data_IF_461654083982
#
_entry.id   IF_461654083982
#
_cell.length_a   1.000
_cell.length_b   1.000
_cell.length_c   1.000
_cell.angle_alpha   90.00
_cell.angle_beta   90.00
_cell.angle_gamma   90.00
#
_symmetry.space_group_name_H-M   'P 1'
#
loop_
_entity.id
_entity.type
_entity.pdbx_description
1 polymer ?
#
# COMPACT_ATOMS: atom_id res chain seq x y z
N UNK A 1 -58.10 19.10 -24.35
CA UNK A 1 -57.80 19.93 -23.49
C UNK A 1 -58.62 19.22 -22.10
N UNK A 2 -57.59 19.07 -21.28
CA UNK A 2 -57.45 18.87 -19.75
C UNK A 2 -56.72 17.81 -19.05
N UNK A 3 -55.48 18.83 -19.45
CA UNK A 3 -54.56 18.07 -17.74
C UNK A 3 -55.06 19.06 -16.61
N UNK A 4 -55.22 18.97 -15.41
CA UNK A 4 -53.95 18.07 -14.71
C UNK A 4 -54.72 17.74 -13.02
N UNK A 5 -53.77 16.87 -12.62
CA UNK A 5 -53.60 16.70 -11.12
C UNK A 5 -52.53 16.50 -10.56
N UNK A 6 -51.44 17.45 -10.59
CA UNK A 6 -50.07 16.92 -9.79
C UNK A 6 -50.68 16.32 -7.95
N UNK A 7 -50.29 15.23 -6.89
CA UNK A 7 -49.51 15.81 -6.20
C UNK A 7 -48.86 14.54 -5.08
N UNK A 8 -47.94 14.48 -4.31
CA UNK A 8 -47.51 14.21 -3.38
C UNK A 8 -46.53 13.26 -3.22
N UNK A 9 -45.56 13.21 -3.41
CA UNK A 9 -44.23 12.58 -2.40
C UNK A 9 -44.34 11.17 -1.46
N UNK A 10 -43.21 10.03 -2.04
CA UNK A 10 -42.69 9.56 -1.42
C UNK A 10 -41.60 9.52 -1.44
N UNK A 11 -40.53 10.29 -0.31
CA UNK A 11 -39.05 10.01 -0.18
C UNK A 11 -39.08 8.35 0.83
N UNK A 12 -38.58 7.72 -0.18
CA UNK A 12 -37.79 6.51 0.36
C UNK A 12 -36.70 6.40 0.11
N UNK A 13 -35.68 7.16 1.34
CA UNK A 13 -34.65 6.24 1.98
C UNK A 13 -33.47 5.77 0.91
N UNK A 14 -32.85 6.14 0.61
CA UNK A 14 -31.44 6.32 -0.37
C UNK A 14 -30.61 6.90 0.92
N UNK A 15 -30.46 5.60 1.92
CA UNK A 15 -29.21 5.93 2.93
C UNK A 15 -28.06 6.11 2.76
N UNK A 16 -28.03 7.81 2.59
CA UNK A 16 -26.87 8.45 2.37
C UNK A 16 -25.85 7.96 4.29
N UNK A 17 -24.98 6.94 3.73
CA UNK A 17 -23.99 6.29 4.46
C UNK A 17 -22.84 7.35 4.19
N UNK A 18 -22.63 8.35 4.82
CA UNK A 18 -21.40 9.26 4.63
C UNK A 18 -20.82 8.32 5.89
N UNK A 19 -19.56 7.34 5.49
CA UNK A 19 -18.91 6.78 6.32
C UNK A 19 -17.92 7.89 6.60
N UNK A 20 -17.92 8.13 7.83
CA UNK A 20 -16.95 8.68 9.16
C UNK A 20 -15.35 7.95 8.72
N UNK A 21 -15.34 7.77 7.71
CA UNK A 21 -13.55 7.23 7.36
C UNK A 21 -12.09 8.35 7.07
N UNK A 22 -12.69 9.57 7.68
CA UNK A 22 -11.82 10.38 6.92
C UNK A 22 -10.78 10.98 8.29
N UNK A 23 -11.45 10.73 9.28
CA UNK A 23 -10.33 11.38 10.27
C UNK A 23 -9.36 10.25 11.13
N UNK A 24 -8.98 8.88 10.35
CA UNK A 24 -7.91 8.19 10.79
C UNK A 24 -6.54 7.94 10.19
N UNK A 25 -6.35 8.40 8.86
CA UNK A 25 -5.01 8.26 8.46
C UNK A 25 -4.08 9.22 8.38
N UNK A 26 -4.38 10.89 8.98
CA UNK A 26 -3.44 11.54 9.71
C UNK A 26 -2.35 10.92 10.73
N UNK A 27 -2.80 10.13 11.69
CA UNK A 27 -1.72 10.25 12.57
C UNK A 27 -0.74 9.13 12.51
N UNK A 28 -0.61 8.21 11.24
CA UNK A 28 0.15 7.23 11.10
C UNK A 28 1.60 7.53 10.76
N UNK A 29 1.59 9.05 10.27
CA UNK A 29 3.07 8.77 9.42
C UNK A 29 4.24 9.90 10.52
N UNK A 30 3.10 10.27 11.86
CA UNK A 30 3.92 11.10 12.61
C UNK A 30 4.23 10.51 13.73
N UNK A 31 4.02 9.05 13.73
CA UNK A 31 4.06 7.90 15.11
C UNK A 31 5.55 6.90 14.33
N UNK A 32 5.68 7.29 13.10
CA UNK A 32 7.07 6.22 12.89
C UNK A 32 8.55 7.13 12.94
N UNK A 33 8.10 8.74 13.62
CA UNK A 33 9.73 9.48 13.46
C UNK A 33 10.00 9.34 15.50
N UNK A 34 9.43 9.12 16.60
CA UNK A 34 9.88 8.94 17.26
C UNK A 34 9.68 7.66 18.54
N UNK A 35 9.11 7.05 17.71
CA UNK A 35 9.15 5.61 18.38
C UNK A 35 10.43 4.84 18.28
N UNK A 36 11.40 5.14 19.45
CA UNK A 36 13.06 4.37 19.76
C UNK A 36 12.51 2.51 19.76
N UNK A 37 12.57 1.62 18.43
CA UNK A 37 12.15 0.31 18.44
C UNK A 37 12.86 0.08 19.97
N UNK A 38 11.50 -0.61 20.91
CA UNK A 38 12.21 -0.96 21.81
C UNK A 38 13.05 -2.55 21.23
N UNK A 39 14.39 -2.60 21.48
CA UNK A 39 15.70 -3.36 21.00
C UNK A 39 14.90 -4.74 22.25
N UNK A 40 14.54 -5.57 21.80
CA UNK A 40 13.92 -6.87 22.06
C UNK A 40 14.75 -7.41 23.01
N UNK A 41 14.70 -7.20 24.18
CA UNK A 41 15.42 -7.75 25.65
C UNK A 41 16.05 -9.19 24.99
N UNK A 42 16.19 -9.65 24.41
CA UNK A 42 16.82 -10.67 23.80
C UNK A 42 18.24 -10.82 24.15
N UNK A 43 19.18 -9.87 24.45
CA UNK A 43 20.58 -9.73 25.18
C UNK A 43 20.96 -10.19 25.78
N UNK A 44 20.15 -10.91 26.83
CA UNK A 44 20.11 -11.28 27.94
C UNK A 44 20.28 -13.31 27.62
N UNK A 45 19.43 -13.95 27.09
CA UNK A 45 19.19 -14.93 27.31
C UNK A 45 20.48 -15.80 26.04
N UNK A 46 20.77 -15.35 24.78
CA UNK A 46 22.32 -15.84 24.40
C UNK A 46 23.55 -16.23 25.55
N UNK A 47 23.71 -14.91 26.22
CA UNK A 47 24.79 -14.87 26.71
C UNK A 47 24.64 -15.59 27.77
N UNK A 48 23.76 -15.84 29.07
CA UNK A 48 23.33 -16.82 29.54
C UNK A 48 23.51 -18.49 28.99
N UNK A 49 23.27 -18.27 27.93
CA UNK A 49 22.97 -19.96 27.29
C UNK A 49 25.26 -19.87 26.91
N UNK A 50 25.97 -19.43 26.53
CA UNK A 50 27.13 -19.38 26.16
C UNK A 50 27.66 -19.42 27.45
N UNK A 51 27.43 -19.01 28.17
CA UNK A 51 28.34 -18.65 30.09
C UNK A 51 27.93 -20.99 30.14
N UNK A 52 26.64 -20.74 30.18
CA UNK A 52 26.28 -22.93 30.66
C UNK A 52 27.11 -23.36 29.95
N UNK A 53 27.50 -23.62 28.50
CA UNK A 53 27.82 -23.81 27.36
C UNK A 53 29.64 -24.00 27.56
N UNK A 54 29.96 -22.92 28.11
CA UNK A 54 31.76 -22.85 28.51
C UNK A 54 31.73 -23.56 29.71
N UNK A 55 30.72 -23.64 30.63
CA UNK A 55 31.00 -23.79 32.06
C UNK A 55 30.77 -25.28 32.02
N UNK A 56 30.35 -26.31 30.90
CA UNK A 56 29.51 -27.55 30.69
C UNK A 56 30.67 -27.82 30.13
N UNK A 57 31.45 -27.06 29.43
CA UNK A 57 32.33 -27.69 28.60
C UNK A 57 34.19 -27.81 29.27
N UNK A 58 34.31 -26.80 29.66
CA UNK A 58 34.86 -27.01 31.21
C UNK A 58 35.10 -28.21 32.21
N UNK A 59 33.61 -28.33 32.99
CA UNK A 59 33.35 -29.59 33.93
C UNK A 59 33.96 -30.85 32.78
N UNK A 60 33.18 -30.97 31.38
CA UNK A 60 33.76 -31.94 30.85
C UNK A 60 34.95 -32.01 30.56
N UNK A 61 35.84 -31.58 30.25
CA UNK A 61 37.36 -31.46 30.38
C UNK A 61 37.84 -32.05 31.60
N UNK A 62 37.65 -31.33 32.45
CA UNK A 62 37.83 -31.75 34.58
C UNK A 62 37.31 -33.23 34.48
N UNK A 63 36.13 -33.78 34.25
CA UNK A 63 35.84 -35.11 33.92
C UNK A 63 36.58 -36.02 33.13
N UNK A 64 37.15 -35.44 32.58
CA UNK A 64 37.66 -36.31 31.32
C UNK A 64 39.61 -36.66 31.93
N UNK A 65 39.97 -35.13 32.61
CA UNK A 65 41.51 -35.35 33.39
C UNK A 65 41.15 -36.39 34.35
N UNK A 66 40.39 -36.17 35.09
CA UNK A 66 40.04 -37.38 36.96
C UNK A 66 40.39 -38.67 36.28
N UNK A 67 39.22 -38.56 34.69
CA UNK A 67 39.28 -40.30 34.53
C UNK A 67 40.34 -41.24 33.34
N UNK A 68 40.98 -40.40 32.95
CA UNK A 68 41.81 -40.70 32.14
C UNK A 68 43.47 -40.88 32.14
N UNK A 69 43.62 -39.56 33.10
CA UNK A 69 44.86 -38.71 33.48
C UNK A 69 45.77 -38.42 32.26
N UNK A 70 44.85 -37.78 31.24
CA UNK A 70 45.29 -37.03 30.15
C UNK A 70 45.42 -35.83 29.99
N UNK A 71 46.46 -35.28 30.37
CA UNK A 71 46.96 -33.63 30.19
C UNK A 71 46.58 -32.97 28.60
N UNK A 72 45.09 -32.33 28.75
CA UNK A 72 44.85 -31.81 27.51
C UNK A 72 45.77 -30.23 27.89
N UNK A 73 46.87 -29.80 26.11
CA UNK A 73 47.63 -28.43 26.55
C UNK A 73 46.22 -27.21 26.37
N UNK A 74 46.07 -26.49 27.39
CA UNK A 74 45.02 -25.47 27.96
C UNK A 74 45.04 -24.50 26.58
N UNK A 75 46.04 -24.43 25.46
CA UNK A 75 45.79 -23.90 23.86
C UNK A 75 45.29 -24.28 23.03
N UNK A 76 44.65 -25.44 23.30
CA UNK A 76 43.84 -26.28 21.87
C UNK A 76 41.79 -26.09 22.47
N UNK A 77 41.50 -25.98 23.81
CA UNK A 77 40.42 -25.46 24.29
C UNK A 77 40.04 -24.06 23.76
N UNK A 78 40.87 -23.31 23.86
CA UNK A 78 40.71 -21.41 23.53
C UNK A 78 40.78 -21.31 22.38
N UNK A 79 41.29 -22.14 21.23
CA UNK A 79 41.59 -22.33 20.25
C UNK A 79 39.81 -22.33 19.58
N UNK A 80 39.70 -23.73 20.40
CA UNK A 80 38.01 -24.04 19.26
C UNK A 80 36.86 -23.49 19.87
N UNK A 81 36.97 -22.75 21.19
CA UNK A 81 35.87 -21.35 21.48
C UNK A 81 35.71 -20.28 21.38
N UNK A 82 37.20 -19.72 21.23
CA UNK A 82 37.15 -18.43 20.58
C UNK A 82 37.15 -18.30 19.18
N UNK A 83 37.00 -19.22 18.48
CA UNK A 83 36.45 -19.12 16.91
C UNK A 83 34.81 -19.22 16.53
N UNK A 84 34.27 -19.84 17.48
CA UNK A 84 33.12 -20.20 17.45
C UNK A 84 32.28 -18.47 17.90
N UNK A 85 33.08 -18.54 18.95
CA UNK A 85 32.00 -17.45 19.61
C UNK A 85 32.46 -15.65 18.79
N UNK A 86 33.89 -15.58 18.41
CA UNK A 86 34.15 -14.51 17.71
C UNK A 86 33.04 -14.67 16.21
N UNK A 87 33.27 -15.70 15.37
CA UNK A 87 32.29 -16.08 14.59
C UNK A 87 31.00 -15.85 14.22
N UNK A 88 30.11 -16.38 15.71
CA UNK A 88 28.83 -15.99 15.82
C UNK A 88 28.68 -14.64 16.36
N UNK A 89 29.63 -13.72 16.56
CA UNK A 89 29.28 -12.00 16.66
C UNK A 89 29.41 -11.65 15.55
N UNK A 90 30.38 -11.86 14.61
CA UNK A 90 30.52 -11.18 13.42
C UNK A 90 29.32 -11.48 12.21
N UNK A 91 28.58 -13.14 12.35
CA UNK A 91 27.54 -13.41 11.42
C UNK A 91 26.19 -12.44 11.95
N UNK A 92 26.33 -11.99 13.49
CA UNK A 92 24.94 -11.44 14.33
C UNK A 92 25.08 -10.15 13.54
N UNK A 93 26.19 -9.24 13.42
CA UNK A 93 26.64 -8.09 12.61
C UNK A 93 26.19 -7.97 11.67
N UNK A 94 26.71 -8.83 10.83
CA UNK A 94 26.91 -9.06 9.47
C UNK A 94 24.85 -8.78 9.42
N UNK A 95 24.37 -9.62 9.78
CA UNK A 95 22.59 -9.81 9.42
C UNK A 95 21.53 -8.44 10.05
N UNK A 96 22.44 -8.13 11.42
CA UNK A 96 21.96 -7.09 11.44
C UNK A 96 22.15 -5.56 10.58
N UNK A 97 23.03 -5.53 9.83
CA UNK A 97 23.26 -4.38 8.50
C UNK A 97 22.64 -4.70 7.64
N UNK A 98 22.28 -6.16 7.21
CA UNK A 98 21.51 -6.56 6.39
C UNK A 98 20.26 -6.34 6.07
N UNK A 99 19.44 -6.68 7.14
CA UNK A 99 17.68 -6.28 8.01
C UNK A 99 17.82 -4.71 7.96
N UNK A 100 19.06 -3.97 7.94
CA UNK A 100 18.84 -2.81 8.43
C UNK A 100 18.79 -1.71 6.24
N UNK A 101 19.71 -2.61 6.02
CA UNK A 101 19.56 -2.39 4.19
C UNK A 101 18.04 -2.43 3.83
N UNK A 102 18.13 -4.05 4.15
CA UNK A 102 16.67 -3.86 3.70
C UNK A 102 15.48 -3.33 4.06
N UNK A 103 15.21 -2.93 5.46
CA UNK A 103 14.60 -1.72 5.86
C UNK A 103 14.24 -0.51 5.20
N UNK A 104 15.50 -0.14 4.72
CA UNK A 104 15.67 1.17 4.38
C UNK A 104 15.08 1.28 2.96
N UNK A 105 15.69 0.25 1.70
CA UNK A 105 15.23 -0.01 0.58
C UNK A 105 13.33 -0.09 0.60
N UNK A 106 12.80 -0.82 1.65
CA UNK A 106 11.67 -1.24 1.73
C UNK A 106 10.96 0.69 1.91
N UNK A 107 11.25 1.12 3.30
CA UNK A 107 10.78 2.56 3.17
C UNK A 107 10.83 3.39 2.13
N UNK A 108 11.94 3.06 1.11
CA UNK A 108 12.00 3.89 0.03
C UNK A 108 11.07 3.38 -1.17
N UNK A 109 11.03 1.96 -1.31
CA UNK A 109 9.39 1.50 -1.99
C UNK A 109 7.99 2.48 -1.46
N UNK A 110 7.85 1.99 -0.26
CA UNK A 110 7.11 2.81 0.03
C UNK A 110 6.21 4.25 -0.15
N UNK A 111 7.75 5.35 0.20
CA UNK A 111 7.30 6.38 -0.54
C UNK A 111 6.83 6.42 -1.59
N UNK A 112 7.72 5.66 -2.65
CA UNK A 112 7.11 5.73 -3.88
C UNK A 112 5.74 5.14 -4.85
N UNK A 113 5.12 4.30 -3.41
CA UNK A 113 3.89 3.72 -3.68
C UNK A 113 3.10 5.07 -2.62
N UNK A 114 3.25 5.71 -1.79
CA UNK A 114 2.49 6.55 -1.30
C UNK A 114 2.14 7.73 -2.58
N UNK A 115 3.56 7.81 -3.05
CA UNK A 115 3.65 9.23 -4.11
C UNK A 115 2.60 8.76 -5.31
N UNK A 116 2.71 7.66 -5.33
CA UNK A 116 1.48 6.72 -6.91
C UNK A 116 0.69 6.81 -6.12
N UNK A 117 0.29 6.45 -4.85
CA UNK A 117 -1.48 6.85 -4.34
C UNK A 117 -1.85 8.06 -4.52
N UNK A 118 -1.10 9.62 -4.00
CA UNK A 118 -1.14 10.54 -3.97
C UNK A 118 -1.36 11.29 -5.82
N UNK A 119 -0.86 10.67 -6.52
CA UNK A 119 -1.04 10.84 -7.76
C UNK A 119 -2.43 10.78 -8.51
N UNK A 120 -2.17 8.84 -8.37
CA UNK A 120 -3.83 8.28 -8.63
C UNK A 120 -5.28 9.24 -8.07
N UNK A 121 -5.07 9.26 -7.05
CA UNK A 121 -5.95 10.61 -6.12
C UNK A 121 -7.05 11.14 -6.11
N UNK A 122 -5.11 12.51 -6.93
CA UNK A 122 -5.27 13.39 -7.71
C UNK A 122 -6.11 13.72 -9.23
N UNK A 123 -5.93 12.50 -9.56
CA UNK A 123 -6.36 12.29 -11.00
C UNK A 123 -7.57 12.14 -11.19
N UNK A 124 -8.31 11.30 -9.79
CA UNK A 124 -9.55 10.66 -9.79
C UNK A 124 -10.23 12.06 -9.28
N UNK A 125 -9.75 12.56 -8.27
CA UNK A 125 -10.10 13.90 -8.18
C UNK A 125 -10.96 15.03 -8.51
N UNK A 126 -9.66 15.11 -9.78
CA UNK A 126 -9.92 16.35 -11.07
C UNK A 126 -11.09 15.90 -11.93
N UNK A 127 -11.18 14.10 -12.29
CA UNK A 127 -11.77 13.72 -13.10
C UNK A 127 -13.28 13.63 -12.53
N UNK A 128 -13.93 13.19 -11.16
CA UNK A 128 -15.35 13.77 -10.61
C UNK A 128 -15.12 14.72 -10.38
N UNK A 129 -14.60 16.17 -10.27
CA UNK A 129 -15.05 17.61 -10.11
C UNK A 129 -15.53 17.99 -11.08
N UNK A 130 -14.38 17.28 -12.57
CA UNK A 130 -14.47 18.16 -13.83
C UNK A 130 -16.36 16.97 -13.95
N UNK A 131 -16.38 16.17 -14.06
CA UNK A 131 -18.06 15.48 -14.45
C UNK A 131 -18.78 16.08 -13.60
N UNK A 132 -18.88 16.48 -12.50
CA UNK A 132 -19.73 17.23 -11.30
C UNK A 132 -20.03 18.87 -11.74
N UNK A 133 -19.36 19.33 -12.25
CA UNK A 133 -19.54 20.41 -13.07
C UNK A 133 -20.57 20.35 -14.69
N UNK A 134 -20.27 18.72 -15.01
CA UNK A 134 -21.46 18.37 -15.90
C UNK A 134 -22.72 17.78 -16.02
N UNK A 135 -24.26 18.44 -15.99
CA UNK A 135 -25.26 18.50 -15.15
C UNK A 135 -25.69 17.38 -16.59
N UNK A 136 -25.39 17.19 -17.56
CA UNK A 136 -25.64 16.12 -18.43
C UNK A 136 -25.13 14.82 -18.46
N UNK A 137 -23.83 14.75 -17.56
CA UNK A 137 -22.38 14.13 -17.61
C UNK A 137 -22.99 12.65 -16.92
N UNK A 138 -24.11 12.48 -16.52
CA UNK A 138 -24.54 11.15 -15.41
C UNK A 138 -24.00 9.71 -15.99
N UNK A 139 -23.89 10.25 -17.36
CA UNK A 139 -23.24 8.67 -18.31
C UNK A 139 -21.76 8.66 -17.89
N UNK A 140 -21.15 9.07 -17.85
CA UNK A 140 -19.50 9.46 -17.74
C UNK A 140 -19.27 9.66 -16.31
N UNK A 141 -20.07 9.48 -15.30
CA UNK A 141 -19.90 9.07 -13.77
C UNK A 141 -19.97 7.70 -13.99
N UNK A 142 -20.80 6.93 -14.42
CA UNK A 142 -20.78 5.71 -14.62
C UNK A 142 -19.22 4.89 -15.59
N UNK A 143 -18.45 6.14 -16.06
CA UNK A 143 -17.58 5.48 -16.96
C UNK A 143 -16.86 4.70 -16.70
N UNK A 144 -16.41 3.30 -17.39
CA UNK A 144 -15.46 2.55 -17.20
C UNK A 144 -13.96 2.93 -16.97
N UNK A 145 -13.40 3.72 -17.67
CA UNK A 145 -12.19 4.73 -17.32
C UNK A 145 -12.53 5.14 -15.70
N UNK A 146 -13.36 5.78 -15.17
CA UNK A 146 -13.21 6.55 -14.10
C UNK A 146 -13.37 5.31 -12.81
N UNK A 147 -14.10 4.28 -12.79
CA UNK A 147 -14.44 3.12 -12.52
C UNK A 147 -13.06 2.61 -12.17
N UNK A 148 -12.49 1.99 -13.53
CA UNK A 148 -10.75 1.72 -13.32
C UNK A 148 -9.86 2.24 -12.65
N UNK A 149 -9.45 3.66 -12.44
CA UNK A 149 -8.98 4.63 -12.04
C UNK A 149 -9.56 4.06 -10.39
N UNK A 150 -10.65 4.54 -10.05
CA UNK A 150 -11.02 4.13 -8.62
C UNK A 150 -10.59 2.52 -8.13
N UNK A 151 -10.92 1.53 -9.08
CA UNK A 151 -10.25 0.60 -8.21
C UNK A 151 -8.46 0.51 -8.37
N UNK A 152 -8.22 1.18 -9.33
CA UNK A 152 -6.25 1.06 -8.90
C UNK A 152 -6.25 1.61 -7.84
N UNK A 153 -7.22 3.25 -7.69
CA UNK A 153 -6.67 4.02 -6.27
C UNK A 153 -6.83 2.96 -4.66
N UNK A 154 -7.73 1.85 -5.14
CA UNK A 154 -8.64 1.72 -3.46
C UNK A 154 -7.41 0.18 -3.27
N UNK A 155 -6.92 -0.46 -4.88
CA UNK A 155 -5.89 -1.05 -4.55
C UNK A 155 -4.65 -1.39 -4.16
N UNK A 156 -3.97 -0.06 -4.53
CA UNK A 156 -2.97 0.60 -4.06
C UNK A 156 -2.89 0.82 -2.40
N UNK A 157 -4.39 1.81 -2.11
CA UNK A 157 -4.58 1.77 -0.80
C UNK A 157 -4.32 0.72 0.06
N UNK A 158 -5.13 -0.60 -0.40
CA UNK A 158 -5.48 -1.61 0.57
C UNK A 158 -3.80 -2.47 0.51
N UNK A 159 -2.72 -2.49 0.02
CA UNK A 159 -1.26 -2.68 -0.33
C UNK A 159 -0.78 -1.99 0.57
N UNK A 160 -0.45 -0.36 0.43
CA UNK A 160 -0.22 0.04 1.27
C UNK A 160 -0.71 -0.41 2.71
N UNK A 161 -1.64 -0.44 2.98
CA UNK A 161 -1.71 -0.71 4.21
C UNK A 161 -1.53 -2.13 5.00
N UNK A 162 -1.26 -3.18 4.29
CA UNK A 162 -0.71 -3.97 4.31
C UNK A 162 1.09 -4.50 4.45
N UNK A 163 1.35 -3.57 3.50
CA UNK A 163 3.02 -3.19 3.65
C UNK A 163 3.14 -2.52 4.86
N UNK A 164 2.43 -1.65 5.58
CA UNK A 164 2.77 -0.84 6.68
C UNK A 164 2.36 -1.72 8.13
N UNK A 165 2.06 -2.25 7.94
CA UNK A 165 1.26 -3.26 9.42
C UNK A 165 2.56 -4.83 8.79
N UNK A 166 3.08 -4.72 8.27
CA UNK A 166 4.76 -5.52 8.10
C UNK A 166 5.37 -5.26 8.49
N UNK A 167 5.59 -4.01 8.08
CA UNK A 167 6.77 -3.06 8.25
C UNK A 167 6.76 -2.62 9.84
N UNK A 168 5.62 -2.49 10.65
CA UNK A 168 5.22 -2.39 12.38
C UNK A 168 6.32 -3.41 12.79
N UNK A 169 6.76 -4.09 12.75
CA UNK A 169 7.36 -5.35 13.27
C UNK A 169 8.13 -6.08 12.41
N UNK A 170 9.46 -4.98 12.03
CA UNK A 170 10.54 -5.46 11.29
C UNK A 170 11.33 -6.49 11.42
N UNK A 171 10.72 -7.79 11.06
CA UNK A 171 11.66 -8.76 11.37
C UNK A 171 11.67 -9.64 9.57
N UNK A 172 12.74 -10.39 9.95
CA UNK A 172 13.28 -11.00 8.26
C UNK A 172 11.49 -11.59 7.35
N UNK A 173 10.77 -11.88 8.09
CA UNK A 173 10.12 -12.91 7.13
C UNK A 173 8.79 -11.83 7.03
N UNK A 174 8.56 -10.67 7.56
CA UNK A 174 7.60 -9.38 7.17
C UNK A 174 8.48 -8.40 6.47
N UNK A 175 9.81 -8.53 6.36
CA UNK A 175 10.38 -7.72 4.88
C UNK A 175 10.15 -8.58 4.07
N UNK A 176 10.81 -9.66 4.07
CA UNK A 176 9.98 -10.41 2.47
C UNK A 176 9.15 -10.27 2.19
N UNK A 177 8.22 -10.64 3.18
CA UNK A 177 6.38 -10.54 3.03
C UNK A 177 6.14 -9.42 2.27
N UNK A 178 6.87 -8.43 2.83
CA UNK A 178 6.36 -6.80 2.48
C UNK A 178 7.24 -6.64 0.79
N UNK A 179 7.83 -7.23 0.88
CA UNK A 179 8.88 -7.54 -1.08
C UNK A 179 8.30 -8.16 -1.90
N UNK A 180 7.66 -9.01 -1.43
CA UNK A 180 6.51 -10.06 -1.87
C UNK A 180 5.22 -9.09 -2.36
N UNK A 181 4.88 -8.65 -1.41
CA UNK A 181 3.67 -7.75 -1.96
C UNK A 181 3.95 -6.62 -2.69
N UNK A 182 5.03 -5.93 -2.26
CA UNK A 182 5.40 -4.68 -3.75
C UNK A 182 5.79 -5.34 -4.82
N UNK A 183 6.25 -6.35 -4.93
CA UNK A 183 6.62 -7.12 -6.26
C UNK A 183 5.34 -7.73 -7.12
N UNK A 184 4.32 -7.97 -5.96
CA UNK A 184 3.31 -8.79 -7.14
C UNK A 184 2.44 -8.31 -7.37
N UNK A 185 1.68 -8.24 -9.01
CA UNK A 185 1.04 -6.99 -9.46
C UNK A 185 -0.28 -6.99 -9.12
N UNK A 186 -0.97 -6.10 -9.04
CA UNK A 186 -2.03 -5.71 -8.91
C UNK A 186 -3.10 -6.44 -10.01
N UNK A 187 -3.82 -6.89 -9.34
CA UNK A 187 -5.15 -7.18 -10.53
C UNK A 187 -6.33 -6.32 -10.68
N UNK A 188 -6.08 -5.66 -11.75
CA UNK A 188 -7.47 -5.07 -12.17
C UNK A 188 -8.62 -5.75 -12.94
N UNK A 189 -9.62 -5.34 -12.84
CA UNK A 189 -11.17 -5.99 -13.17
C UNK A 189 -11.44 -4.87 -13.73
N UNK A 190 -11.92 -5.41 -15.18
CA UNK A 190 -13.50 -5.03 -16.56
C UNK A 190 -14.62 -4.87 -15.86
N UNK A 191 -15.39 -5.53 -14.75
CA UNK A 191 -16.66 -5.57 -14.27
C UNK A 191 -16.68 -5.12 -12.78
N UNK A 192 -17.84 -4.02 -12.68
CA UNK A 192 -18.39 -3.68 -11.21
C UNK A 192 -18.64 -5.06 -10.59
N UNK A 193 -19.18 -6.33 -11.44
CA UNK A 193 -19.98 -7.23 -10.38
C UNK A 193 -18.48 -8.46 -10.17
N UNK A 194 -18.84 -8.65 -8.90
CA UNK A 194 -17.63 -9.80 -8.44
C UNK A 194 -17.93 -11.15 -8.83
N UNK A 195 -16.45 -11.72 -9.53
CA UNK A 195 -17.35 -13.14 -10.46
C UNK A 195 -16.99 -13.02 -11.86
N UNK A 196 -17.88 -11.78 -12.41
CA UNK A 196 -17.51 -11.23 -13.58
C UNK A 196 -16.68 -10.69 -14.13
N UNK A 197 -15.99 -10.85 -15.32
CA UNK A 197 -14.96 -9.71 -16.16
C UNK A 197 -14.07 -10.89 -16.08
N UNK A 198 -12.63 -10.12 -16.92
CA UNK A 198 -11.45 -10.52 -16.83
C UNK A 198 -10.76 -9.58 -15.62
N UNK A 199 -9.29 -10.52 -15.28
CA UNK A 199 -8.37 -9.54 -14.44
C UNK A 199 -7.36 -9.46 -15.27
N UNK A 200 -6.63 -7.94 -15.20
CA UNK A 200 -6.06 -7.54 -15.78
C UNK A 200 -4.77 -7.55 -14.82
N UNK A 201 -3.52 -8.15 -14.79
CA UNK A 201 -2.07 -8.33 -13.57
C UNK A 201 -1.69 -6.84 -14.42
N UNK A 202 -1.08 -5.73 -13.43
CA UNK A 202 -0.43 -4.76 -13.89
C UNK A 202 0.73 -4.40 -13.14
N UNK A 203 1.95 -4.63 -13.45
CA UNK A 203 2.96 -4.27 -12.32
C UNK A 203 2.70 -2.63 -11.50
N UNK A 204 3.29 -2.38 -10.79
CA UNK A 204 3.33 -1.08 -9.86
C UNK A 204 3.58 -0.32 -10.44
N UNK A 205 4.85 -0.46 -11.00
CA UNK A 205 6.29 0.09 -11.73
C UNK A 205 5.23 0.86 -12.95
N UNK A 206 4.33 0.09 -13.62
CA UNK A 206 3.46 0.01 -14.89
C UNK A 206 1.84 0.77 -14.76
N UNK A 207 1.61 1.06 -12.85
CA UNK A 207 1.08 2.35 -12.89
C UNK A 207 0.70 3.38 -13.13
N UNK A 208 1.42 4.13 -13.71
CA UNK A 208 1.78 5.65 -14.45
C UNK A 208 1.20 5.08 -15.72
N UNK A 209 1.86 4.56 -16.40
CA UNK A 209 1.67 4.46 -17.79
C UNK A 209 0.15 4.04 -18.17
N UNK A 210 -0.54 3.11 -17.14
CA UNK A 210 -1.83 2.93 -17.42
C UNK A 210 -3.25 3.54 -17.05
N UNK A 211 -2.90 4.82 -15.95
CA UNK A 211 -3.39 6.07 -15.62
C UNK A 211 -3.52 7.31 -16.46
N UNK A 212 -1.86 7.19 -16.80
CA UNK A 212 -2.30 8.80 -17.62
C UNK A 212 -3.56 8.49 -18.78
N UNK A 213 -3.13 7.29 -19.54
CA UNK A 213 -4.24 7.54 -21.02
C UNK A 213 -6.32 6.85 -20.06
N UNK A 214 -6.07 6.97 -18.95
CA UNK A 214 -7.37 6.54 -18.91
C UNK A 214 -8.03 8.18 -18.40
N UNK A 215 -7.07 8.89 -17.79
CA UNK A 215 -7.50 10.19 -17.93
C UNK A 215 -7.40 11.21 -18.47
N UNK A 216 -6.52 11.15 -19.63
CA UNK A 216 -6.66 11.46 -21.11
C UNK A 216 -8.18 11.06 -22.09
N UNK A 217 -8.35 9.92 -21.97
CA UNK A 217 -9.81 9.44 -22.17
C UNK A 217 -11.20 9.74 -21.40
N UNK A 218 -11.49 9.91 -20.13
CA UNK A 218 -12.09 10.91 -19.29
C UNK A 218 -12.08 12.39 -20.01
N UNK A 219 -11.14 13.15 -19.97
CA UNK A 219 -11.10 14.69 -20.43
C UNK A 219 -11.19 14.69 -21.76
N UNK A 220 -10.91 13.67 -22.54
CA UNK A 220 -11.47 13.91 -24.07
C UNK A 220 -13.10 13.74 -24.01
N UNK A 221 -13.54 12.85 -22.90
CA UNK A 221 -15.16 12.62 -23.29
C UNK A 221 -16.04 14.03 -22.63
N UNK A 222 -15.33 14.23 -21.65
CA UNK A 222 -15.72 16.01 -20.82
C UNK A 222 -15.76 16.77 -21.71
N UNK A 223 -14.97 17.28 -22.52
CA UNK A 223 -14.94 18.10 -24.02
C UNK A 223 -15.50 17.62 -24.69
N UNK A 224 -16.06 16.47 -25.54
CA UNK A 224 -16.88 16.54 -26.23
C UNK A 224 -18.13 16.81 -25.66
N UNK A 225 -18.49 16.22 -24.54
CA UNK A 225 -20.20 16.63 -23.72
C UNK A 225 -20.15 18.76 -23.63
N UNK A 226 -19.00 19.10 -23.32
CA UNK A 226 -18.74 20.92 -23.12
C UNK A 226 -19.08 20.96 -24.57
N UNK A 227 -18.76 20.71 -25.63
CA UNK A 227 -18.68 21.07 -27.14
C UNK A 227 -20.35 21.37 -27.47
N UNK A 228 -21.21 19.95 -27.17
CA UNK A 228 -22.21 19.21 -27.45
C UNK A 228 -22.79 20.18 -27.04
N UNK A 229 -22.61 20.32 -25.36
CA UNK A 229 -23.66 20.79 -24.81
C UNK A 229 -23.75 22.43 -25.27
N UNK A 230 -22.80 23.45 -25.89
CA UNK A 230 -21.99 25.01 -26.00
C UNK A 230 -22.87 24.80 -27.34
N UNK A 231 -22.91 23.87 -28.58
CA UNK A 231 -23.71 23.79 -29.74
C UNK A 231 -24.96 24.12 -29.20
N UNK A 232 -25.67 22.70 -28.49
CA UNK A 232 -27.57 23.05 -28.09
C UNK A 232 -27.64 24.12 -27.81
N UNK A 233 -27.03 24.56 -26.55
CA UNK A 233 -27.43 26.35 -26.27
C UNK A 233 -27.01 27.51 -27.59
N UNK A 234 -26.48 27.41 -28.14
CA UNK A 234 -26.44 28.18 -29.37
C UNK A 234 -28.01 27.73 -30.24
N UNK A 235 -27.99 26.48 -30.21
CA UNK A 235 -29.33 26.56 -31.09
C UNK A 235 -30.60 26.64 -30.33
N UNK A 236 -30.73 26.42 -28.82
CA UNK A 236 -31.49 27.32 -28.29
C UNK A 236 -31.81 28.79 -27.87
N UNK A 237 -31.10 29.15 -28.37
CA UNK A 237 -30.79 30.90 -28.09
C UNK A 237 -31.29 31.48 -29.55
N UNK A 238 -30.74 30.95 -30.56
CA UNK A 238 -31.49 30.75 -32.04
C UNK A 238 -32.77 30.99 -31.89
N UNK A 239 -33.28 29.97 -31.86
CA UNK A 239 -34.85 29.64 -31.30
C UNK A 239 -35.51 30.61 -30.78
N UNK A 240 -34.96 30.51 -29.24
CA UNK A 240 -35.69 31.97 -28.54
C UNK A 240 -35.94 33.57 -29.42
N UNK A 241 -34.59 33.68 -29.91
CA UNK A 241 -34.47 34.99 -30.69
C UNK A 241 -35.88 35.02 -31.70
N UNK A 242 -35.98 33.77 -32.41
CA UNK A 242 -36.72 34.06 -33.98
C UNK A 242 -38.59 34.31 -33.14
N UNK A 243 -38.32 33.16 -31.85
CA UNK A 243 -39.85 33.15 -31.25
C UNK A 243 -40.39 34.47 -30.60
N UNK A 244 -38.89 35.72 -30.43
CA UNK A 244 -39.54 36.77 -30.18
C UNK A 244 -39.91 37.98 -31.07
N UNK A 245 -39.10 37.25 -32.38
CA UNK A 245 -39.45 38.27 -33.79
C UNK A 245 -40.74 38.05 -34.38
N UNK A 246 -41.63 36.92 -33.85
CA UNK A 246 -42.63 36.46 -34.37
C UNK A 246 -43.84 37.07 -33.93
#
# INVERSE_FOLDING_TARGET
MKMPDRLVVQEVLLGRRRSKSEAESAPIIKKIETEEIPVLKLAGLPCAAAILLILMSTLCVLCLKAAFGIDIPEGILFLGFGGITVGSLVLSHSRKRALKKQLKKMKKAVVELVDLLEFVKASVAQCEERIAKQPSCDKLSDSFALYILTQIRDLIKRRLKKISILLAEPDRNNLTRAQILFARPIAIRDSKMEGVGRSYPVEISKIRDVVGPLVEFIEEGILAIETENAERNAELDLEARASQAA
#
